data_IF_692730431845
#
_entry.id   IF_692730431845
#
_cell.length_a   1.000
_cell.length_b   1.000
_cell.length_c   1.000
_cell.angle_alpha   90.00
_cell.angle_beta   90.00
_cell.angle_gamma   90.00
#
_symmetry.space_group_name_H-M   'P 1'
#
loop_
_entity.id
_entity.type
_entity.pdbx_description
1 polymer ?
#
# COMPACT_ATOMS: atom_id res chain seq x y z
N UNK A 1 17.49 -68.05 -16.46
CA UNK A 1 17.13 -66.88 -14.97
C UNK A 1 16.98 -65.63 -15.37
N UNK A 2 15.55 -65.17 -14.68
CA UNK A 2 14.94 -64.09 -15.72
C UNK A 2 15.43 -63.27 -14.83
N UNK A 3 15.32 -61.90 -15.79
CA UNK A 3 15.51 -60.36 -15.81
C UNK A 3 15.33 -59.77 -14.36
N UNK A 4 15.62 -58.71 -14.07
CA UNK A 4 15.35 -57.79 -13.18
C UNK A 4 16.15 -56.16 -13.64
N UNK A 5 15.63 -55.57 -14.35
CA UNK A 5 16.37 -54.20 -14.57
C UNK A 5 16.38 -52.99 -13.42
N UNK A 6 16.35 -52.56 -12.55
CA UNK A 6 15.77 -51.68 -11.91
C UNK A 6 16.27 -50.38 -12.08
N UNK A 7 15.36 -49.35 -13.23
CA UNK A 7 15.08 -47.99 -12.97
C UNK A 7 14.38 -47.26 -12.22
N UNK A 8 15.38 -46.45 -11.25
CA UNK A 8 14.41 -45.87 -10.63
C UNK A 8 14.55 -44.41 -11.04
N UNK A 9 12.93 -43.69 -11.76
CA UNK A 9 12.80 -42.67 -12.12
C UNK A 9 12.76 -41.74 -10.79
N UNK A 10 12.87 -40.82 -10.50
CA UNK A 10 12.98 -39.70 -9.30
C UNK A 10 12.76 -38.12 -9.92
N UNK A 11 11.71 -38.04 -10.07
CA UNK A 11 10.62 -36.93 -10.35
C UNK A 11 11.44 -36.29 -8.88
N UNK A 12 12.11 -35.31 -8.93
CA UNK A 12 12.11 -34.30 -7.62
C UNK A 12 11.43 -32.42 -8.61
N UNK A 13 9.83 -32.77 -7.97
CA UNK A 13 9.35 -31.66 -8.80
C UNK A 13 9.80 -30.47 -7.51
N UNK A 14 10.39 -29.03 -8.20
CA UNK A 14 10.91 -28.60 -7.49
C UNK A 14 9.71 -27.47 -7.35
N UNK A 15 8.92 -26.84 -6.53
CA UNK A 15 7.88 -26.25 -6.15
C UNK A 15 8.56 -25.17 -6.10
N UNK A 16 8.77 -24.36 -7.05
CA UNK A 16 8.82 -22.75 -6.56
C UNK A 16 7.76 -21.55 -6.30
N UNK A 17 7.79 -21.45 -5.16
CA UNK A 17 6.48 -20.81 -4.32
C UNK A 17 6.72 -19.40 -4.99
N UNK A 18 5.70 -18.68 -5.84
CA UNK A 18 5.51 -17.82 -6.22
C UNK A 18 5.39 -16.55 -5.35
N UNK A 19 5.82 -15.42 -5.43
CA UNK A 19 5.03 -14.39 -4.72
C UNK A 19 4.15 -14.30 -5.38
N UNK A 20 3.12 -13.46 -4.02
CA UNK A 20 1.63 -13.49 -4.47
C UNK A 20 1.37 -12.13 -4.16
N UNK A 21 0.20 -11.44 -5.27
CA UNK A 21 -0.08 -10.42 -4.71
C UNK A 21 -0.41 -10.12 -3.46
N UNK A 22 -0.40 -8.88 -2.66
CA UNK A 22 -0.72 -8.85 -0.92
C UNK A 22 -1.74 -7.26 -1.08
N UNK A 23 -2.56 -7.36 -0.91
CA UNK A 23 -3.66 -6.34 -0.79
C UNK A 23 -3.79 -5.67 1.13
N UNK A 24 -3.37 -4.54 1.43
CA UNK A 24 -3.16 -4.08 2.72
C UNK A 24 -4.29 -3.28 2.43
N UNK A 25 -5.65 -3.43 4.03
CA UNK A 25 -6.20 -1.98 4.27
C UNK A 25 -5.23 -1.39 5.50
N UNK A 26 -5.23 0.16 5.20
CA UNK A 26 -4.56 1.10 5.83
C UNK A 26 -5.68 1.62 6.34
N UNK A 27 -6.07 1.22 7.80
CA UNK A 27 -7.74 1.40 8.49
C UNK A 27 -7.36 2.62 9.83
N UNK A 28 -6.01 2.97 10.16
CA UNK A 28 -5.73 3.75 10.96
C UNK A 28 -6.45 3.69 12.66
N UNK A 29 -6.65 2.58 12.67
CA UNK A 29 -7.62 1.72 13.87
C UNK A 29 -7.11 2.00 14.80
N UNK A 30 -5.34 2.03 15.18
CA UNK A 30 -4.24 2.02 15.74
C UNK A 30 -4.72 3.80 16.49
N UNK A 31 -4.81 4.37 15.86
CA UNK A 31 -5.13 6.06 15.89
C UNK A 31 -5.93 6.54 17.02
N UNK A 32 -7.42 5.56 17.26
CA UNK A 32 -8.55 5.41 18.21
C UNK A 32 -8.67 5.73 19.43
N UNK A 33 -8.46 6.95 20.09
CA UNK A 33 -8.59 7.50 21.33
C UNK A 33 -9.86 8.57 21.45
N UNK A 34 -10.11 8.04 23.03
CA UNK A 34 -10.74 8.52 23.45
C UNK A 34 -10.35 10.40 23.63
N UNK A 35 -11.75 11.37 23.97
CA UNK A 35 -11.26 12.76 24.17
C UNK A 35 -11.61 13.50 23.26
N UNK A 36 -11.61 14.72 23.42
CA UNK A 36 -11.78 16.01 22.47
C UNK A 36 -10.66 16.42 21.53
N UNK A 37 -9.09 16.08 21.81
CA UNK A 37 -8.31 16.87 21.07
C UNK A 37 -7.90 15.56 20.40
N UNK A 38 -7.36 15.88 18.76
CA UNK A 38 -6.71 15.39 18.35
C UNK A 38 -5.12 14.75 18.22
N UNK A 39 -4.48 13.54 18.05
CA UNK A 39 -2.90 13.63 17.84
C UNK A 39 -2.89 14.09 16.38
N UNK A 40 -1.31 14.48 16.51
CA UNK A 40 -0.57 15.19 15.65
C UNK A 40 1.19 14.74 15.51
N UNK A 41 1.31 14.68 14.78
CA UNK A 41 2.50 13.82 14.56
C UNK A 41 3.33 14.50 12.65
N UNK A 42 4.41 14.23 13.22
CA UNK A 42 5.50 14.28 11.70
C UNK A 42 4.82 13.66 10.54
N UNK A 43 4.71 12.01 10.99
CA UNK A 43 5.00 11.00 9.76
C UNK A 43 4.26 10.17 10.76
N UNK A 44 3.40 8.91 10.03
CA UNK A 44 2.74 7.78 10.09
C UNK A 44 3.22 6.82 9.82
N UNK A 45 3.39 5.49 10.63
CA UNK A 45 2.85 4.07 9.50
C UNK A 45 2.69 3.28 10.01
N UNK A 46 1.90 2.53 8.95
CA UNK A 46 1.08 1.05 9.14
C UNK A 46 0.82 0.57 8.32
N UNK A 47 1.10 -0.81 7.77
CA UNK A 47 0.56 -1.88 7.11
C UNK A 47 2.04 -1.76 5.95
N UNK A 48 3.06 -1.48 6.23
CA UNK A 48 4.44 -1.05 5.14
C UNK A 48 4.08 0.21 4.43
N UNK A 49 3.23 1.01 4.93
CA UNK A 49 3.17 2.08 4.15
C UNK A 49 3.42 3.67 5.30
N UNK A 50 3.94 4.36 4.74
CA UNK A 50 4.69 5.27 5.42
C UNK A 50 3.68 6.37 5.00
N UNK A 51 3.36 7.88 5.72
CA UNK A 51 2.14 8.72 5.30
C UNK A 51 3.86 9.89 6.05
N UNK A 52 3.94 10.65 4.98
CA UNK A 52 4.72 12.11 5.51
C UNK A 52 3.94 13.28 4.98
N UNK A 53 3.96 14.15 6.22
CA UNK A 53 3.50 15.97 5.62
C UNK A 53 4.66 16.45 4.63
N UNK A 54 3.85 17.60 4.22
CA UNK A 54 5.35 18.75 3.59
C UNK A 54 5.74 19.18 4.59
N UNK A 55 6.91 19.91 4.71
CA UNK A 55 7.77 20.97 5.27
C UNK A 55 6.78 21.82 5.93
N UNK A 56 6.78 21.83 7.36
CA UNK A 56 6.16 22.21 7.96
C UNK A 56 4.61 22.04 8.48
N UNK A 57 4.44 21.10 7.61
CA UNK A 57 2.79 20.14 7.87
C UNK A 57 2.89 19.26 9.08
N UNK A 58 2.10 19.08 9.68
CA UNK A 58 1.43 17.90 10.92
C UNK A 58 0.64 16.96 10.26
N UNK A 59 0.70 15.81 10.01
CA UNK A 59 -0.28 14.88 10.02
C UNK A 59 -1.18 14.77 11.14
N UNK A 60 -2.28 14.60 11.22
CA UNK A 60 -2.84 14.73 12.62
C UNK A 60 -4.12 13.31 12.64
N UNK A 61 -5.22 12.94 13.59
CA UNK A 61 -6.14 12.37 13.93
C UNK A 61 -7.18 12.75 14.85
N UNK A 62 -8.44 12.58 14.93
CA UNK A 62 -9.27 13.47 15.74
C UNK A 62 -9.83 12.05 16.53
N UNK A 63 -9.74 12.54 17.81
CA UNK A 63 -10.27 11.42 18.91
C UNK A 63 -12.14 11.54 19.11
N UNK A 64 -12.43 10.37 19.53
CA UNK A 64 -13.78 10.23 19.15
C UNK A 64 -15.13 11.35 19.71
N UNK A 65 -14.47 12.26 20.95
CA UNK A 65 -15.67 13.25 21.33
C UNK A 65 -15.08 14.69 20.07
N UNK A 66 -14.26 14.53 19.55
CA UNK A 66 -13.78 15.53 18.35
C UNK A 66 -15.04 15.93 17.65
N UNK A 67 -15.63 17.49 17.51
CA UNK A 67 -16.07 17.44 15.95
C UNK A 67 -15.42 16.74 14.56
N UNK A 68 -14.61 17.31 14.74
CA UNK A 68 -13.78 16.50 13.29
C UNK A 68 -14.08 14.55 13.68
N UNK A 69 -14.30 14.19 14.96
CA UNK A 69 -14.52 12.38 14.37
C UNK A 69 -15.21 12.23 13.44
N UNK A 70 -15.25 11.07 12.70
CA UNK A 70 -16.05 11.21 11.41
C UNK A 70 -16.66 9.30 11.51
N UNK A 71 -16.71 8.82 12.65
CA UNK A 71 -17.14 7.64 13.19
C UNK A 71 -16.06 6.81 13.30
N UNK A 72 -14.86 6.92 12.41
CA UNK A 72 -13.67 6.05 12.49
C UNK A 72 -12.37 6.96 12.75
N UNK A 73 -11.39 6.85 13.68
CA UNK A 73 -10.46 6.98 13.44
C UNK A 73 -9.62 7.69 12.14
N UNK A 74 -9.33 8.54 11.25
CA UNK A 74 -8.46 8.73 9.84
C UNK A 74 -7.54 9.55 10.05
N UNK A 75 -6.90 10.07 8.93
CA UNK A 75 -5.39 10.49 9.17
C UNK A 75 -6.13 11.45 8.34
N UNK A 76 -5.73 12.91 8.70
CA UNK A 76 -5.81 14.01 8.20
C UNK A 76 -4.79 14.89 8.07
N UNK A 77 -4.35 16.05 7.52
CA UNK A 77 -2.96 17.15 7.70
C UNK A 77 -3.44 18.48 8.30
N UNK A 78 -2.36 19.38 8.78
CA UNK A 78 -2.47 20.72 8.92
C UNK A 78 -3.44 21.28 7.43
N UNK A 79 -3.85 22.60 7.35
CA UNK A 79 -4.60 23.43 6.18
C UNK A 79 -2.96 23.58 5.28
N UNK A 80 -3.73 23.56 4.26
CA UNK A 80 -2.31 23.70 2.93
C UNK A 80 -0.95 22.98 2.80
N UNK A 81 -0.88 21.72 3.82
CA UNK A 81 0.18 20.37 3.89
C UNK A 81 -0.78 19.58 3.00
N UNK A 82 0.90 19.01 2.41
CA UNK A 82 0.89 18.35 1.06
C UNK A 82 1.08 16.33 2.41
N UNK A 83 0.11 15.70 1.59
CA UNK A 83 0.50 13.88 2.53
C UNK A 83 0.94 13.14 1.58
N UNK A 84 1.95 12.50 1.59
CA UNK A 84 2.40 12.01 0.82
C UNK A 84 2.67 10.52 1.50
N UNK A 85 1.94 9.07 0.65
CA UNK A 85 1.82 8.03 0.77
C UNK A 85 3.05 7.43 0.28
N UNK A 86 3.81 6.46 0.89
CA UNK A 86 4.99 5.72 0.20
C UNK A 86 5.21 4.32 0.70
N UNK A 87 5.44 3.32 -0.22
CA UNK A 87 5.78 1.77 0.90
C UNK A 87 7.07 1.96 1.36
N UNK A 88 7.16 1.20 2.67
CA UNK A 88 8.50 1.75 3.67
C UNK A 88 9.54 0.90 3.05
N UNK A 89 9.31 -0.23 1.95
CA UNK A 89 10.55 -0.66 1.38
C UNK A 89 10.91 -0.27 0.21
N UNK A 90 10.21 0.83 -0.59
CA UNK A 90 10.36 1.46 -1.47
C UNK A 90 9.64 0.24 -2.50
N UNK A 91 9.07 -0.49 -2.80
CA UNK A 91 8.68 -1.12 -3.72
C UNK A 91 7.26 -0.61 -4.34
N UNK A 92 6.50 -0.70 -5.76
CA UNK A 92 5.58 -0.31 -6.25
C UNK A 92 4.27 -0.87 -5.61
N UNK A 93 3.43 0.12 -5.72
CA UNK A 93 1.81 -0.28 -5.35
C UNK A 93 0.91 0.36 -6.00
N UNK A 94 0.02 -0.44 -5.85
CA UNK A 94 -1.41 0.12 -6.41
C UNK A 94 -2.11 0.91 -5.57
N UNK A 95 -3.38 1.46 -6.22
CA UNK A 95 -4.46 2.06 -4.65
C UNK A 95 -5.95 1.75 -5.55
N UNK A 96 -6.80 0.70 -4.86
CA UNK A 96 -8.12 0.63 -5.49
C UNK A 96 -9.17 1.12 -4.87
N UNK A 97 -8.98 1.84 -3.60
CA UNK A 97 -10.36 2.50 -2.76
C UNK A 97 -9.68 3.32 -1.78
N UNK A 98 -10.51 4.17 -0.99
CA UNK A 98 -10.09 4.84 -0.41
C UNK A 98 -11.38 5.63 0.48
N UNK A 99 -11.59 5.72 1.38
CA UNK A 99 -12.89 6.68 2.44
C UNK A 99 -12.35 7.55 2.55
N UNK A 100 -13.51 8.75 2.49
CA UNK A 100 -12.81 10.36 2.76
C UNK A 100 -13.96 10.81 3.63
N UNK A 101 -13.98 11.91 4.26
CA UNK A 101 -14.78 12.70 5.28
C UNK A 101 -13.73 14.18 5.39
N UNK A 102 -14.69 14.34 6.03
CA UNK A 102 -14.36 16.21 5.87
C UNK A 102 -13.69 16.04 7.66
N UNK A 103 -12.69 17.29 7.40
CA UNK A 103 -11.95 17.32 9.10
C UNK A 103 -12.36 18.39 9.52
N UNK A 104 -12.03 19.60 9.28
CA UNK A 104 -12.47 21.04 9.27
C UNK A 104 -12.12 21.96 8.32
N UNK A 105 -13.70 22.36 7.92
CA UNK A 105 -14.40 22.83 6.74
C UNK A 105 -15.87 24.02 6.75
N UNK A 106 -15.40 24.87 6.06
CA UNK A 106 -16.57 25.65 5.72
C UNK A 106 -17.56 24.56 5.31
N UNK A 107 -18.82 25.25 5.53
CA UNK A 107 -20.25 24.10 4.76
C UNK A 107 -20.16 24.19 3.41
N UNK A 108 -20.02 23.41 2.47
CA UNK A 108 -20.34 23.28 0.97
C UNK A 108 -19.50 21.98 0.44
N UNK A 109 -19.90 21.41 -0.28
CA UNK A 109 -18.84 20.62 -1.09
C UNK A 109 -17.55 21.34 -1.89
N UNK A 110 -16.50 20.31 -1.52
CA UNK A 110 -15.11 20.78 -1.70
C UNK A 110 -14.54 19.62 -2.38
N UNK A 111 -13.53 19.51 -3.73
CA UNK A 111 -12.52 18.77 -4.57
C UNK A 111 -11.62 18.43 -3.77
N UNK A 112 -10.94 17.24 -3.62
CA UNK A 112 -9.56 17.17 -3.15
C UNK A 112 -9.09 16.19 -4.38
N UNK A 113 -8.24 16.75 -4.82
CA UNK A 113 -7.45 16.01 -5.52
C UNK A 113 -5.98 14.97 -4.80
N UNK A 114 -5.88 13.66 -5.54
CA UNK A 114 -5.07 12.72 -5.36
C UNK A 114 -3.88 12.65 -7.03
N UNK A 115 -2.54 12.87 -6.48
CA UNK A 115 -1.83 12.58 -7.63
C UNK A 115 -1.05 11.12 -7.43
N UNK A 116 -0.71 10.20 -8.27
CA UNK A 116 -0.13 9.30 -8.28
C UNK A 116 1.03 9.32 -9.21
N UNK A 117 2.37 8.85 -8.37
CA UNK A 117 3.55 9.26 -8.94
C UNK A 117 3.90 7.67 -9.37
N UNK A 118 4.31 7.36 -10.69
CA UNK A 118 4.21 5.95 -10.83
C UNK A 118 5.83 5.55 -11.52
N UNK A 119 6.47 4.46 -11.01
CA UNK A 119 7.71 4.00 -11.21
C UNK A 119 8.18 4.81 -12.71
N UNK A 120 9.33 4.99 -13.28
CA UNK A 120 9.41 5.83 -14.54
C UNK A 120 9.07 7.16 -14.83
N UNK A 121 8.23 7.98 -13.80
CA UNK A 121 8.18 9.05 -14.16
C UNK A 121 7.33 10.09 -14.35
N UNK A 122 6.11 8.69 -14.81
CA UNK A 122 4.78 9.23 -14.95
C UNK A 122 3.79 9.66 -13.51
N UNK A 123 2.88 10.41 -14.23
CA UNK A 123 1.46 10.73 -12.66
C UNK A 123 0.68 10.68 -13.51
N UNK A 124 -0.73 10.19 -12.53
CA UNK A 124 -1.84 9.63 -12.73
C UNK A 124 -2.19 10.60 -11.91
N UNK A 125 -4.02 11.37 -11.76
CA UNK A 125 -4.51 12.19 -11.07
C UNK A 125 -6.20 12.06 -11.19
N UNK A 126 -6.55 11.69 -10.23
CA UNK A 126 -8.10 12.09 -9.79
C UNK A 126 -8.49 12.79 -9.03
N UNK A 127 -9.65 13.64 -8.70
CA UNK A 127 -10.28 14.23 -8.01
C UNK A 127 -11.71 13.76 -7.82
N UNK A 128 -12.09 13.79 -6.64
CA UNK A 128 -13.31 13.42 -5.87
C UNK A 128 -13.82 14.68 -4.99
N UNK A 129 -14.92 14.76 -5.11
CA UNK A 129 -15.74 15.91 -4.39
C UNK A 129 -16.39 15.27 -3.39
N UNK A 130 -16.15 15.96 -2.31
CA UNK A 130 -16.49 15.89 -0.97
C UNK A 130 -18.32 16.31 -0.47
N UNK A 131 -18.91 15.80 0.08
CA UNK A 131 -20.32 16.68 0.24
C UNK A 131 -20.36 17.37 1.11
N UNK A 132 -18.84 17.33 2.00
CA UNK A 132 -18.48 18.08 3.13
C UNK A 132 -19.58 17.93 4.81
N UNK A 133 -19.28 16.74 4.81
CA UNK A 133 -20.06 15.89 6.20
C UNK A 133 -19.04 15.24 6.75
N UNK A 134 -19.25 15.31 8.21
CA UNK A 134 -18.30 13.98 8.70
C UNK A 134 -18.46 12.75 8.59
N UNK A 135 -18.76 11.98 7.85
CA UNK A 135 -18.94 10.60 7.53
C UNK A 135 -17.62 10.31 6.71
N UNK A 136 -17.43 9.28 6.68
CA UNK A 136 -16.94 8.48 5.37
C UNK A 136 -17.42 7.87 4.68
N UNK A 137 -16.81 8.31 3.15
CA UNK A 137 -17.85 7.78 1.82
C UNK A 137 -16.68 6.96 0.84
N UNK A 138 -16.70 5.98 0.85
CA UNK A 138 -16.03 5.54 -0.21
C UNK A 138 -15.47 5.83 -1.49
N UNK A 139 -14.66 6.17 -1.91
CA UNK A 139 -14.43 6.28 -3.39
C UNK A 139 -12.94 5.59 -4.14
N UNK A 140 -13.30 4.98 -5.44
CA UNK A 140 -12.39 4.31 -5.65
C UNK A 140 -11.44 4.86 -7.14
N UNK A 141 -10.48 4.60 -6.97
CA UNK A 141 -9.42 5.08 -7.81
C UNK A 141 -9.38 4.12 -9.15
N UNK A 142 -9.24 4.82 -10.26
CA UNK A 142 -9.28 4.43 -11.55
C UNK A 142 -7.68 4.85 -12.13
N UNK A 143 -6.78 4.47 -12.51
CA UNK A 143 -5.56 3.84 -13.03
C UNK A 143 -4.67 4.02 -11.71
N UNK A 144 -3.99 3.81 -10.87
CA UNK A 144 -3.59 4.33 -9.87
C UNK A 144 -2.31 3.10 -9.21
N UNK A 145 -2.15 2.03 -10.53
CA UNK A 145 -0.98 1.33 -10.46
C UNK A 145 0.17 1.69 -10.78
N UNK A 146 1.13 0.65 -10.62
CA UNK A 146 2.91 0.91 -10.78
C UNK A 146 2.99 2.35 -9.71
N UNK A 147 2.92 2.72 -8.61
CA UNK A 147 3.20 3.79 -7.81
C UNK A 147 4.53 3.47 -7.24
N UNK A 148 5.12 4.70 -7.16
CA UNK A 148 6.29 4.83 -5.71
C UNK A 148 5.19 5.74 -4.94
N UNK A 149 4.58 6.47 -5.15
CA UNK A 149 3.84 7.52 -3.61
C UNK A 149 2.55 7.74 -4.76
N UNK A 150 1.65 8.38 -3.53
CA UNK A 150 0.69 8.71 -3.76
C UNK A 150 0.64 10.21 -3.04
N UNK A 151 -0.06 11.33 -3.28
CA UNK A 151 0.36 12.77 -2.94
C UNK A 151 -1.33 13.10 -2.89
N UNK A 152 -1.47 14.10 -1.94
CA UNK A 152 -3.15 14.34 -2.13
C UNK A 152 -2.57 15.76 -1.01
N UNK A 153 -3.24 16.86 -0.69
CA UNK A 153 -2.81 18.14 -0.42
C UNK A 153 -4.65 18.89 0.39
N UNK A 154 -4.43 18.95 1.39
CA UNK A 154 -5.59 20.13 1.97
C UNK A 154 -5.71 21.27 1.81
N UNK A 155 -7.00 21.40 1.88
CA UNK A 155 -7.09 23.28 1.55
C UNK A 155 -6.94 23.87 2.47
N UNK A 156 -6.89 25.26 2.27
CA UNK A 156 -6.80 26.66 3.32
C UNK A 156 -8.03 26.47 3.71
N UNK A 157 -9.56 26.15 3.35
CA UNK A 157 -10.71 26.13 4.32
C UNK A 157 -11.64 25.44 4.50
N UNK A 158 -11.45 23.99 3.59
CA UNK A 158 -11.72 22.67 3.70
C UNK A 158 -10.20 21.85 3.79
N UNK A 159 -10.36 21.12 5.14
CA UNK A 159 -9.58 20.20 5.48
C UNK A 159 -10.53 18.52 5.44
N UNK A 160 -9.61 17.71 5.24
CA UNK A 160 -10.24 16.07 4.58
C UNK A 160 -9.78 15.02 5.81
N UNK A 161 -9.77 14.04 6.05
CA UNK A 161 -9.42 13.03 6.66
C UNK A 161 -9.31 11.93 5.61
N UNK A 162 -8.71 10.52 5.95
CA UNK A 162 -8.94 9.44 4.69
C UNK A 162 -8.75 8.42 6.01
N UNK A 163 -9.41 7.20 5.16
CA UNK A 163 -9.91 5.97 6.18
C UNK A 163 -9.56 4.45 5.00
N UNK A 164 -9.51 3.70 5.37
CA UNK A 164 -9.65 2.21 4.68
C UNK A 164 -8.93 2.74 2.93
N UNK A 165 -7.61 3.09 3.14
CA UNK A 165 -6.81 2.93 1.94
C UNK A 165 -6.28 1.39 2.02
N UNK A 166 -7.46 0.77 0.29
CA UNK A 166 -6.76 -0.19 -0.18
C UNK A 166 -5.52 -0.38 -1.16
N UNK A 167 -4.68 -0.96 -0.70
CA UNK A 167 -3.30 -0.56 -1.16
C UNK A 167 -2.45 -1.87 -1.74
N UNK A 168 -2.39 -2.47 -2.72
CA UNK A 168 -1.83 -3.84 -3.38
C UNK A 168 -0.20 -4.14 -3.71
N UNK A 169 0.15 -4.71 -3.32
CA UNK A 169 1.66 -4.79 -3.92
C UNK A 169 1.49 -5.70 -5.33
N UNK A 170 1.64 -5.65 -6.23
CA UNK A 170 2.02 -6.82 -7.07
C UNK A 170 2.75 -7.54 -6.87
N UNK A 171 2.98 -9.09 -6.91
CA UNK A 171 4.14 -9.87 -7.10
C UNK A 171 5.21 -9.71 -7.78
N UNK A 172 6.13 -9.26 -7.41
CA UNK A 172 7.27 -8.75 -8.05
C UNK A 172 7.73 -10.21 -8.78
N UNK A 173 7.80 -10.89 -9.79
CA UNK A 173 7.88 -12.24 -10.26
C UNK A 173 9.48 -12.27 -9.82
N UNK A 174 9.56 -13.46 -9.00
CA UNK A 174 11.23 -13.66 -8.71
C UNK A 174 11.95 -13.34 -9.60
N UNK A 175 13.30 -12.57 -9.52
CA UNK A 175 14.06 -12.60 -11.03
C UNK A 175 14.30 -13.78 -11.19
N UNK A 176 14.55 -14.07 -12.80
CA UNK A 176 14.43 -15.28 -12.93
C UNK A 176 16.33 -15.57 -12.88
N UNK A 177 16.65 -14.91 -12.49
CA UNK A 177 18.09 -15.36 -11.93
C UNK A 177 18.20 -16.32 -10.93
N UNK A 178 17.45 -16.16 -9.77
CA UNK A 178 16.75 -17.18 -8.76
C UNK A 178 16.53 -18.54 -8.83
N UNK A 179 15.30 -18.65 -9.96
CA UNK A 179 14.80 -19.44 -10.40
C UNK A 179 15.99 -20.30 -11.31
N UNK A 180 16.98 -19.23 -12.10
CA UNK A 180 18.24 -19.92 -13.38
C UNK A 180 18.97 -20.74 -12.16
N UNK A 181 19.43 -19.84 -11.40
CA UNK A 181 20.81 -20.40 -10.31
C UNK A 181 20.15 -21.50 -9.42
N UNK A 182 18.88 -21.83 -9.13
CA UNK A 182 18.47 -22.63 -8.24
C UNK A 182 18.13 -24.05 -9.24
N UNK A 183 17.73 -23.44 -10.40
CA UNK A 183 17.66 -24.80 -11.25
C UNK A 183 19.08 -25.37 -12.32
N UNK A 184 20.15 -24.21 -12.66
CA UNK A 184 21.62 -24.46 -12.61
C UNK A 184 22.13 -25.81 -11.53
N UNK A 185 22.02 -25.04 -10.00
CA UNK A 185 22.65 -25.77 -8.80
C UNK A 185 21.94 -27.13 -9.10
N UNK A 186 20.87 -27.12 -9.17
CA UNK A 186 19.82 -28.62 -9.29
C UNK A 186 20.59 -29.60 -9.88
N UNK A 187 20.54 -28.53 -11.78
CA UNK A 187 21.39 -29.61 -12.95
C UNK A 187 22.43 -30.04 -12.57
N UNK A 188 23.54 -29.69 -11.82
CA UNK A 188 25.67 -29.79 -11.70
C UNK A 188 25.52 -30.77 -10.56
N UNK A 189 24.56 -30.37 -9.61
CA UNK A 189 23.88 -31.56 -8.27
C UNK A 189 23.46 -32.85 -9.13
N UNK A 190 22.72 -33.06 -9.81
CA UNK A 190 22.33 -34.22 -10.37
C UNK A 190 23.05 -34.62 -11.30
N UNK A 191 24.26 -34.01 -11.72
CA UNK A 191 25.43 -34.69 -12.77
C UNK A 191 26.37 -35.30 -11.95
N UNK A 192 26.52 -34.77 -11.19
CA UNK A 192 27.89 -35.46 -10.05
C UNK A 192 27.05 -36.14 -9.45
N UNK A 193 25.93 -36.29 -9.06
CA UNK A 193 25.29 -37.43 -8.55
C UNK A 193 25.24 -38.96 -9.64
N UNK A 194 24.96 -38.32 -11.00
CA UNK A 194 25.38 -39.43 -11.90
C UNK A 194 26.48 -40.01 -12.28
N UNK A 195 27.46 -39.12 -12.01
CA UNK A 195 28.87 -39.64 -12.19
C UNK A 195 29.21 -40.31 -11.10
N UNK A 196 29.10 -40.63 -9.94
CA UNK A 196 28.93 -41.31 -8.32
C UNK A 196 28.35 -41.99 -8.38
N UNK A 197 27.63 -42.46 -9.13
CA UNK A 197 26.68 -43.94 -9.44
C UNK A 197 26.88 -44.47 -10.58
N UNK A 198 27.88 -44.42 -11.73
CA UNK A 198 28.14 -44.90 -12.32
C UNK A 198 29.75 -45.81 -12.02
#
# INVERSE_FOLDING_TARGET
MTLLRATAVAAVLAAAGGAHAQTTTIGFDSLEQPGYFGSVFNSYSEGGYNFDSSFLGLLSSAHQDSFAYAGSAGLGATPLSTTTLSRADGAAFSLSSISLADFVSLPGSFDVTFVGHQVGGGTVSQTFTLGGGHTFADYTFTGFSNLLSATWKEGALHTFQVDNIAATVSAVPEPATYGMLLGGLGLLGFMLRRKNAA
#
